data_IF_008862019382
#
_entry.id   IF_008862019382
#
_cell.length_a   1.000
_cell.length_b   1.000
_cell.length_c   1.000
_cell.angle_alpha   90.00
_cell.angle_beta   90.00
_cell.angle_gamma   90.00
#
_symmetry.space_group_name_H-M   'P 1'
#
loop_
_entity.id
_entity.type
_entity.pdbx_description
1 polymer ?
#
# COMPACT_ATOMS: atom_id res chain seq x y z
N UNK A 1 -19.43 -61.59 -19.68
CA UNK A 1 -19.36 -62.24 -18.29
C UNK A 1 -19.35 -61.00 -17.16
N UNK A 2 -20.39 -60.88 -16.70
CA UNK A 2 -21.23 -60.66 -15.79
C UNK A 2 -20.27 -60.07 -14.35
N UNK A 3 -20.15 -58.58 -13.78
CA UNK A 3 -19.72 -58.75 -12.69
C UNK A 3 -20.52 -57.20 -12.08
N UNK A 4 -21.61 -57.71 -11.30
CA UNK A 4 -22.59 -57.02 -10.19
C UNK A 4 -21.98 -56.95 -9.23
N UNK A 5 -21.66 -55.19 -8.48
CA UNK A 5 -21.52 -55.44 -6.94
C UNK A 5 -22.20 -54.43 -6.84
N UNK A 6 -22.22 -54.90 -5.06
CA UNK A 6 -23.83 -54.54 -4.32
C UNK A 6 -23.66 -53.35 -3.67
N UNK A 7 -25.56 -52.94 -4.03
CA UNK A 7 -25.47 -51.40 -2.68
C UNK A 7 -25.70 -52.00 -1.86
N UNK A 8 -24.59 -51.34 -0.56
CA UNK A 8 -25.08 -51.62 0.98
C UNK A 8 -25.39 -50.24 1.18
N UNK A 9 -26.40 -49.76 1.74
CA UNK A 9 -27.36 -48.43 2.49
C UNK A 9 -27.28 -49.18 4.04
N UNK A 10 -26.51 -48.07 4.74
CA UNK A 10 -26.48 -47.83 5.82
C UNK A 10 -26.79 -46.72 6.67
N UNK A 11 -28.49 -46.82 6.86
CA UNK A 11 -28.84 -45.29 7.50
C UNK A 11 -27.97 -44.87 8.82
N UNK A 12 -27.79 -44.10 8.39
CA UNK A 12 -27.39 -42.84 10.38
C UNK A 12 -28.66 -41.71 10.47
N UNK A 13 -29.13 -42.46 11.46
CA UNK A 13 -30.28 -41.76 12.15
C UNK A 13 -29.23 -40.45 12.81
N UNK A 14 -29.35 -38.90 12.29
CA UNK A 14 -28.52 -38.06 13.49
C UNK A 14 -30.00 -37.25 13.83
N UNK A 15 -30.25 -37.20 15.18
CA UNK A 15 -31.28 -36.37 15.85
C UNK A 15 -30.76 -34.79 15.42
N UNK A 16 -32.15 -34.07 15.02
CA UNK A 16 -31.17 -32.71 14.45
C UNK A 16 -31.83 -31.98 16.58
N UNK A 17 -30.82 -31.73 17.43
CA UNK A 17 -31.24 -31.13 18.54
C UNK A 17 -31.00 -29.34 17.95
N UNK A 18 -32.17 -29.37 17.93
CA UNK A 18 -32.32 -27.93 17.55
C UNK A 18 -32.13 -26.94 18.90
N UNK A 19 -31.30 -26.35 18.97
CA UNK A 19 -30.68 -25.21 20.36
C UNK A 19 -31.39 -24.27 19.94
N UNK A 20 -32.40 -23.82 20.05
CA UNK A 20 -32.18 -22.31 20.11
C UNK A 20 -32.15 -21.70 21.39
N UNK A 21 -30.67 -21.16 21.22
CA UNK A 21 -30.01 -20.40 21.90
C UNK A 21 -30.55 -19.33 21.47
N UNK A 22 -31.24 -17.98 22.46
CA UNK A 22 -31.39 -16.86 22.69
C UNK A 22 -30.14 -15.97 22.95
N UNK A 23 -29.67 -15.78 21.91
CA UNK A 23 -28.36 -14.82 22.25
C UNK A 23 -29.09 -13.21 22.48
N UNK A 24 -29.52 -13.21 23.59
CA UNK A 24 -29.91 -11.96 24.34
C UNK A 24 -28.38 -11.00 24.05
N UNK A 25 -28.33 -10.14 23.11
CA UNK A 25 -27.27 -9.37 22.30
C UNK A 25 -27.53 -8.08 23.43
N UNK A 26 -27.02 -8.04 23.90
CA UNK A 26 -26.74 -6.32 25.08
C UNK A 26 -25.72 -5.73 23.50
N UNK A 27 -26.52 -5.42 23.05
CA UNK A 27 -26.54 -4.32 21.36
C UNK A 27 -25.58 -3.15 23.10
N UNK A 28 -24.70 -3.41 23.67
CA UNK A 28 -23.84 -2.24 23.91
C UNK A 28 -23.34 -1.26 23.23
N UNK A 29 -24.05 0.08 23.48
CA UNK A 29 -24.39 1.42 22.12
C UNK A 29 -22.43 1.58 21.84
N UNK A 30 -22.57 1.25 20.50
CA UNK A 30 -21.00 1.56 20.45
C UNK A 30 -20.43 3.01 20.08
N UNK A 31 -20.39 3.96 20.92
CA UNK A 31 -19.61 4.99 21.51
C UNK A 31 -18.87 4.69 20.41
N UNK A 32 -19.28 5.73 18.86
CA UNK A 32 -18.66 6.10 18.08
C UNK A 32 -16.98 6.97 18.07
N UNK A 33 -16.01 6.56 17.84
CA UNK A 33 -14.29 7.38 18.13
C UNK A 33 -14.86 8.40 17.62
N UNK A 34 -13.91 9.38 18.78
CA UNK A 34 -13.80 10.48 18.52
C UNK A 34 -12.63 11.03 16.96
N UNK A 35 -12.77 12.21 16.85
CA UNK A 35 -11.19 12.41 15.75
C UNK A 35 -9.97 11.98 16.43
N UNK A 36 -8.82 11.16 15.34
CA UNK A 36 -7.34 11.36 15.92
C UNK A 36 -7.32 12.00 16.64
N UNK A 37 -6.33 12.50 17.98
CA UNK A 37 -5.63 13.31 18.57
C UNK A 37 -4.85 14.01 18.22
N UNK A 38 -4.19 13.88 16.81
CA UNK A 38 -3.12 14.49 16.49
C UNK A 38 -3.71 14.04 14.63
N UNK A 39 -2.78 15.12 13.61
CA UNK A 39 -2.80 14.96 12.35
C UNK A 39 -1.82 13.70 11.69
N UNK A 40 -1.94 12.65 11.34
CA UNK A 40 -0.60 11.64 10.77
C UNK A 40 -0.49 12.46 8.92
N UNK A 41 0.57 11.81 8.67
CA UNK A 41 1.11 11.89 7.66
C UNK A 41 1.68 10.72 6.87
N UNK A 42 1.12 10.92 5.25
CA UNK A 42 2.09 9.97 4.97
C UNK A 42 3.70 10.09 4.37
N UNK A 43 4.54 9.92 5.16
CA UNK A 43 6.21 10.47 4.81
C UNK A 43 6.36 8.87 3.48
N UNK A 44 5.78 8.49 3.20
CA UNK A 44 6.14 7.69 1.93
C UNK A 44 5.26 6.76 1.75
N UNK A 45 5.10 6.41 0.33
CA UNK A 45 4.65 5.22 -0.66
C UNK A 45 6.08 4.78 -1.41
N UNK A 46 6.48 3.21 -0.75
CA UNK A 46 7.63 2.68 -1.34
C UNK A 46 6.76 1.13 -2.27
N UNK A 47 6.93 1.26 -3.44
CA UNK A 47 6.46 0.35 -4.43
C UNK A 47 7.89 -1.23 -4.85
N UNK A 48 7.83 -2.09 -4.64
CA UNK A 48 8.65 -2.81 -4.26
C UNK A 48 8.12 -3.92 -5.53
N UNK A 49 8.78 -3.95 -6.77
CA UNK A 49 8.13 -5.12 -7.73
C UNK A 49 9.09 -6.84 -7.64
N UNK A 50 8.62 -7.36 -7.37
CA UNK A 50 9.37 -8.52 -8.19
C UNK A 50 8.45 -9.43 -9.41
N UNK A 51 9.06 -10.14 -9.84
CA UNK A 51 8.40 -11.12 -11.27
C UNK A 51 7.17 -11.47 -11.20
N UNK A 52 6.95 -11.88 -10.28
CA UNK A 52 4.70 -11.83 -9.67
C UNK A 52 4.18 -11.17 -8.90
N UNK A 53 4.71 -10.62 -8.33
CA UNK A 53 4.39 -9.71 -6.82
C UNK A 53 4.58 -8.69 -6.79
N UNK A 54 4.18 -7.76 -5.83
CA UNK A 54 4.69 -6.64 -5.52
C UNK A 54 4.39 -6.06 -4.16
N UNK A 55 5.10 -5.71 -3.53
CA UNK A 55 4.95 -4.80 -2.20
C UNK A 55 5.10 -3.42 -2.05
N UNK A 56 4.05 -2.87 -1.45
CA UNK A 56 3.52 -1.70 -1.22
C UNK A 56 3.53 -1.78 0.32
N UNK A 57 4.47 -0.34 0.61
CA UNK A 57 4.72 -0.17 2.06
C UNK A 57 4.40 1.39 2.47
N UNK A 58 3.49 1.77 3.23
CA UNK A 58 3.43 2.78 3.67
C UNK A 58 4.10 3.57 4.94
N UNK A 59 4.83 4.41 4.84
CA UNK A 59 5.18 4.92 6.41
C UNK A 59 4.62 6.04 6.52
N UNK A 60 3.62 6.10 7.65
CA UNK A 60 3.30 7.25 8.10
C UNK A 60 3.72 7.64 9.70
N UNK A 61 3.75 8.53 9.38
CA UNK A 61 4.23 9.54 10.69
C UNK A 61 2.74 9.79 11.48
N UNK A 62 2.93 9.51 13.16
CA UNK A 62 2.05 10.08 13.84
C UNK A 62 2.78 10.61 14.95
N UNK A 63 2.11 12.13 14.70
CA UNK A 63 2.71 12.65 15.67
C UNK A 63 2.41 12.07 17.43
N UNK A 64 3.10 12.60 18.25
CA UNK A 64 2.15 12.45 19.74
C UNK A 64 1.35 13.39 19.78
N UNK A 65 1.67 14.61 19.32
CA UNK A 65 0.48 15.73 19.64
C UNK A 65 -0.03 15.42 20.98
N UNK A 66 -1.49 15.93 21.15
CA UNK A 66 -2.33 16.04 22.39
C UNK A 66 -2.73 14.77 22.90
N UNK A 67 -1.93 13.06 22.46
CA UNK A 67 -2.31 11.75 22.37
C UNK A 67 -1.96 12.06 24.28
N UNK A 68 -3.32 11.35 25.31
CA UNK A 68 -2.96 11.78 26.46
C UNK A 68 -2.82 9.94 27.15
N UNK A 69 -2.69 9.02 26.03
CA UNK A 69 -3.12 7.52 26.37
C UNK A 69 -4.03 6.80 26.08
N UNK A 70 -3.86 5.59 26.14
CA UNK A 70 -4.74 4.60 25.73
C UNK A 70 -3.87 3.90 24.35
N UNK A 71 -4.47 2.36 24.24
CA UNK A 71 -4.42 1.97 23.28
C UNK A 71 -5.32 2.72 22.12
N UNK A 72 -4.86 2.58 20.61
CA UNK A 72 -4.97 2.80 18.98
C UNK A 72 -5.47 2.33 18.14
N UNK A 73 -6.54 2.49 17.58
CA UNK A 73 -7.31 1.15 16.83
C UNK A 73 -7.68 1.96 15.58
N UNK A 74 -6.59 1.55 14.72
CA UNK A 74 -6.29 2.52 13.82
C UNK A 74 -6.74 1.98 12.01
N UNK A 75 -7.66 1.88 11.51
CA UNK A 75 -8.30 1.50 10.16
C UNK A 75 -7.76 1.83 8.97
N UNK A 76 -7.24 0.76 8.27
CA UNK A 76 -6.08 0.49 6.93
C UNK A 76 -6.84 0.20 6.03
N UNK A 77 -7.59 0.89 5.38
CA UNK A 77 -8.17 -0.01 3.90
C UNK A 77 -7.10 -0.42 2.65
N UNK A 78 -7.30 -1.70 2.20
CA UNK A 78 -6.59 -1.78 0.98
C UNK A 78 -6.74 -1.26 -0.40
N UNK A 79 -5.68 -1.34 -0.91
CA UNK A 79 -5.28 -0.76 -2.20
C UNK A 79 -6.31 -1.44 -3.11
N UNK A 80 -5.94 -1.06 -4.60
CA UNK A 80 -6.03 -2.26 -5.88
C UNK A 80 -4.93 -3.08 -5.98
N UNK A 81 -4.87 -4.47 -6.58
CA UNK A 81 -5.87 -5.34 -7.10
C UNK A 81 -7.13 -5.88 -5.95
N UNK A 82 -6.73 -5.56 -4.71
CA UNK A 82 -7.71 -6.27 -4.16
C UNK A 82 -7.59 -6.36 -2.41
N UNK A 83 -7.62 -7.32 -2.08
CA UNK A 83 -6.80 -8.17 -0.64
C UNK A 83 -5.41 -8.40 -0.99
N UNK A 84 -4.59 -7.81 -0.08
CA UNK A 84 -3.67 -8.32 -0.17
C UNK A 84 -2.65 -10.18 0.53
N UNK A 85 -1.84 -11.01 -0.30
CA UNK A 85 -2.05 -11.78 0.35
C UNK A 85 -1.27 -11.87 1.35
N UNK A 86 -0.64 -11.31 1.98
CA UNK A 86 0.18 -11.27 3.48
C UNK A 86 0.08 -9.35 3.57
N UNK A 87 0.48 -9.12 5.38
CA UNK A 87 0.15 -7.90 5.87
C UNK A 87 1.25 -7.99 6.73
N UNK A 88 2.18 -6.93 7.03
CA UNK A 88 2.57 -6.84 8.64
C UNK A 88 2.78 -5.15 8.76
N UNK A 89 2.97 -4.66 9.70
CA UNK A 89 2.93 -3.46 10.50
C UNK A 89 3.82 -3.47 11.56
N UNK A 90 4.49 -2.58 11.84
CA UNK A 90 5.60 -2.45 12.61
C UNK A 90 5.27 -0.79 12.81
N UNK A 91 5.77 -0.35 14.64
CA UNK A 91 6.35 0.66 14.72
C UNK A 91 7.48 1.18 15.05
N UNK A 92 8.05 1.98 14.70
CA UNK A 92 9.02 2.59 14.64
C UNK A 92 9.63 3.78 15.28
N UNK A 93 10.67 4.20 16.46
CA UNK A 93 10.53 5.38 16.52
C UNK A 93 11.39 6.15 15.35
N UNK A 94 11.20 7.71 15.29
CA UNK A 94 11.30 8.69 14.75
C UNK A 94 12.28 9.13 15.87
N UNK A 95 13.76 9.73 15.12
CA UNK A 95 14.56 10.60 15.90
C UNK A 95 14.47 11.70 15.90
N UNK A 96 14.30 12.89 17.07
CA UNK A 96 14.37 13.96 16.46
C UNK A 96 15.13 15.08 15.25
N UNK A 97 14.09 15.65 14.48
CA UNK A 97 14.85 16.13 13.54
C UNK A 97 14.72 15.33 12.22
N UNK A 98 14.43 14.36 12.63
CA UNK A 98 14.31 13.07 11.25
C UNK A 98 12.66 13.11 10.67
N UNK A 99 12.61 12.73 9.22
CA UNK A 99 11.06 12.68 8.63
C UNK A 99 11.07 10.94 8.87
N UNK A 100 12.45 9.74 9.18
CA UNK A 100 11.32 8.34 8.94
C UNK A 100 12.43 7.67 9.59
N UNK A 101 12.00 6.30 9.77
CA UNK A 101 12.72 5.42 10.68
C UNK A 101 13.67 4.76 9.89
N UNK A 102 14.95 5.26 10.18
CA UNK A 102 15.88 4.46 9.59
C UNK A 102 16.45 2.72 10.39
N UNK A 103 15.70 2.71 11.36
CA UNK A 103 15.69 1.03 12.22
C UNK A 103 14.74 0.34 11.42
N UNK A 104 15.39 -0.90 10.98
CA UNK A 104 15.12 -1.95 10.09
C UNK A 104 14.26 -3.04 10.85
N UNK A 105 14.28 -2.74 12.18
CA UNK A 105 13.46 -3.50 13.32
C UNK A 105 12.73 -2.16 14.13
N UNK A 106 11.29 -2.36 13.77
CA UNK A 106 10.02 -1.99 14.79
C UNK A 106 9.04 -3.37 15.89
N UNK A 107 8.90 -2.24 16.43
CA UNK A 107 8.06 -3.19 17.32
C UNK A 107 6.63 -3.53 16.67
N UNK A 108 6.20 -4.86 16.60
CA UNK A 108 5.00 -5.52 16.00
C UNK A 108 3.75 -4.93 16.20
N UNK A 109 3.42 -4.40 15.38
CA UNK A 109 1.49 -4.15 15.53
C UNK A 109 0.89 -5.29 15.11
N UNK A 110 -0.45 -5.82 16.02
CA UNK A 110 -1.10 -7.20 15.69
C UNK A 110 -2.48 -6.21 14.77
N UNK A 111 -3.06 -7.23 14.35
CA UNK A 111 -4.29 -6.65 13.27
C UNK A 111 -5.07 -7.12 13.34
N UNK A 112 -6.77 -6.50 13.16
CA UNK A 112 -7.60 -7.59 12.61
C UNK A 112 -7.96 -7.50 10.82
N UNK A 113 -8.45 -8.10 10.11
CA UNK A 113 -8.99 -8.30 9.01
C UNK A 113 -10.58 -8.05 8.91
N UNK A 114 -11.07 -7.20 8.22
CA UNK A 114 -12.51 -6.47 8.73
C UNK A 114 -12.88 -6.17 7.33
N UNK A 115 -14.31 -6.27 7.04
CA UNK A 115 -15.02 -6.31 5.84
C UNK A 115 -15.30 -4.73 5.66
N UNK A 116 -15.10 -3.99 6.84
CA UNK A 116 -15.38 -2.66 6.72
C UNK A 116 -14.83 -2.08 8.32
N UNK A 117 -14.74 -0.84 7.99
CA UNK A 117 -14.30 0.08 9.51
C UNK A 117 -15.16 -0.14 10.20
N UNK A 118 -14.97 -0.78 11.46
CA UNK A 118 -15.73 -0.76 12.69
C UNK A 118 -15.82 0.71 12.83
N UNK A 119 -17.51 0.96 14.04
CA UNK A 119 -17.23 2.20 14.44
C UNK A 119 -16.04 2.77 15.68
N UNK A 120 -15.92 1.46 15.85
CA UNK A 120 -14.78 1.48 17.31
C UNK A 120 -13.43 2.20 16.61
N UNK A 121 -12.90 2.09 15.37
CA UNK A 121 -11.57 2.12 15.06
C UNK A 121 -11.53 3.34 14.31
N UNK A 122 -10.44 4.35 14.46
CA UNK A 122 -10.27 5.46 14.00
C UNK A 122 -10.05 5.46 12.75
N UNK A 123 -10.32 6.15 11.71
CA UNK A 123 -10.09 5.94 10.20
C UNK A 123 -8.67 6.71 9.58
N UNK A 124 -7.62 5.67 8.89
CA UNK A 124 -6.30 6.22 8.49
C UNK A 124 -6.09 5.95 7.26
N UNK A 125 -6.01 4.93 6.68
CA UNK A 125 -6.48 5.19 5.50
C UNK A 125 -7.45 4.66 4.51
N UNK A 126 -8.05 5.22 3.69
CA UNK A 126 -9.22 4.63 2.48
C UNK A 126 -10.64 5.27 2.92
N UNK A 127 -11.42 4.40 2.71
CA UNK A 127 -12.86 4.76 3.16
C UNK A 127 -13.79 3.84 3.75
N UNK A 128 -14.78 4.64 5.09
CA UNK A 128 -14.83 3.27 5.59
C UNK A 128 -15.75 2.35 5.17
N UNK A 129 -16.60 2.19 4.21
CA UNK A 129 -17.05 0.87 3.57
C UNK A 129 -16.32 0.24 2.93
N UNK A 130 -14.63 0.26 2.77
CA UNK A 130 -13.70 -0.74 2.05
C UNK A 130 -13.38 -1.84 2.45
N UNK A 131 -13.01 -3.12 1.99
CA UNK A 131 -12.04 -4.19 3.02
C UNK A 131 -10.81 -3.58 3.31
N UNK A 132 -10.23 -4.33 4.90
CA UNK A 132 -9.10 -3.54 5.43
C UNK A 132 -8.35 -4.37 6.57
N UNK A 133 -7.93 -3.58 7.38
CA UNK A 133 -7.54 -4.20 9.00
C UNK A 133 -7.49 -3.20 9.64
N UNK A 134 -8.06 -3.64 10.83
CA UNK A 134 -7.53 -2.82 12.50
C UNK A 134 -6.21 -2.55 12.61
N UNK A 135 -5.27 -1.71 12.70
CA UNK A 135 -4.21 -2.38 13.37
C UNK A 135 -4.60 -1.52 14.83
N UNK A 136 -4.11 -2.47 15.65
CA UNK A 136 -4.00 -2.52 17.40
C UNK A 136 -2.51 -1.86 17.62
N UNK A 137 -2.81 -0.78 18.15
CA UNK A 137 -1.16 -0.01 18.70
C UNK A 137 -1.71 0.41 19.88
N UNK A 138 -0.64 -0.61 20.99
CA UNK A 138 -0.83 -0.56 22.52
C UNK A 138 -0.26 0.82 22.71
N UNK A 139 -0.43 1.32 24.07
CA UNK A 139 -0.76 2.55 24.53
C UNK A 139 1.19 2.53 25.02
N UNK A 140 1.65 1.18 25.39
CA UNK A 140 3.15 1.41 25.91
C UNK A 140 4.07 1.60 24.59
N UNK A 141 3.64 0.68 23.53
CA UNK A 141 4.57 0.43 22.44
C UNK A 141 4.42 1.76 21.90
N UNK A 142 2.98 2.61 21.41
CA UNK A 142 3.25 4.16 21.19
C UNK A 142 4.04 4.76 21.48
N UNK A 143 3.87 5.04 22.73
CA UNK A 143 4.46 5.95 23.94
C UNK A 143 6.09 5.11 23.89
N UNK A 144 6.21 4.31 23.74
CA UNK A 144 8.11 4.23 23.73
C UNK A 144 8.16 4.29 21.49
N UNK A 145 7.78 4.21 21.10
CA UNK A 145 7.91 4.59 19.48
C UNK A 145 7.92 6.41 19.37
N UNK A 146 6.86 7.07 20.09
CA UNK A 146 6.77 8.45 19.92
C UNK A 146 7.57 9.34 21.11
N UNK A 147 8.73 8.47 22.34
CA UNK A 147 9.71 9.31 22.91
C UNK A 147 9.60 10.79 22.64
N UNK A 148 10.56 10.91 21.66
CA UNK A 148 10.90 11.84 20.53
C UNK A 148 9.83 12.92 19.94
N UNK A 149 8.74 12.46 20.51
CA UNK A 149 7.23 13.26 19.53
C UNK A 149 7.01 12.78 18.23
N UNK A 150 7.76 11.35 17.75
CA UNK A 150 7.10 11.13 16.34
C UNK A 150 7.37 9.53 16.57
N UNK A 151 6.27 8.60 15.89
CA UNK A 151 6.69 7.88 15.23
C UNK A 151 6.11 7.42 14.00
N UNK A 152 6.91 6.07 13.73
CA UNK A 152 6.43 6.06 12.12
C UNK A 152 6.02 4.57 12.49
N UNK A 153 4.51 4.55 11.88
CA UNK A 153 3.87 3.19 11.60
C UNK A 153 4.02 2.70 10.11
N UNK A 154 4.95 1.61 9.93
CA UNK A 154 5.18 1.14 8.45
C UNK A 154 4.14 -0.08 8.23
N UNK A 155 3.58 0.05 7.40
CA UNK A 155 2.51 -1.37 6.65
C UNK A 155 2.90 -1.75 5.54
N UNK A 156 3.58 -3.17 5.48
CA UNK A 156 3.82 -3.61 3.97
C UNK A 156 3.21 -4.44 4.09
N UNK A 157 2.40 -4.50 2.42
CA UNK A 157 1.52 -5.34 2.06
C UNK A 157 1.83 -6.05 0.55
N UNK A 158 1.61 -7.11 0.82
CA UNK A 158 2.44 -8.07 -0.60
C UNK A 158 0.83 -8.58 -1.35
N UNK A 159 1.02 -8.24 -2.88
CA UNK A 159 -0.08 -8.20 -3.80
C UNK A 159 0.60 -9.31 -4.83
N UNK A 160 -0.29 -9.49 -5.58
CA UNK A 160 0.11 -10.29 -6.63
C UNK A 160 0.16 -9.44 -7.51
N UNK A 161 1.47 -9.50 -8.65
CA UNK A 161 1.93 -8.28 -9.63
C UNK A 161 -0.13 -8.33 -10.46
N UNK A 162 -0.32 -6.88 -10.57
CA UNK A 162 -1.46 -6.30 -11.48
C UNK A 162 -1.43 -7.14 -12.93
N UNK A 163 -1.95 -7.45 -13.46
CA UNK A 163 -2.63 -7.91 -14.87
C UNK A 163 -1.75 -6.92 -16.00
N UNK A 164 -1.19 -7.29 -16.91
CA UNK A 164 -0.15 -6.49 -17.73
C UNK A 164 -1.57 -5.56 -18.46
N UNK A 165 -1.11 -3.84 -18.64
CA UNK A 165 -2.21 -3.53 -19.59
C UNK A 165 -1.93 -3.44 -21.03
N UNK A 166 -2.49 -2.51 -22.25
CA UNK A 166 -2.08 -2.68 -23.37
C UNK A 166 -0.83 -2.64 -23.86
N UNK A 167 0.20 -0.99 -23.18
CA UNK A 167 1.10 -0.24 -23.07
C UNK A 167 2.19 -1.00 -22.36
N UNK A 168 1.92 -2.76 -21.86
CA UNK A 168 2.56 -3.12 -21.47
C UNK A 168 3.10 -3.19 -19.50
N UNK A 169 2.45 -1.60 -19.23
CA UNK A 169 2.32 -1.65 -17.65
C UNK A 169 1.58 -2.21 -16.78
N UNK A 170 1.69 -2.60 -15.47
CA UNK A 170 1.09 -3.08 -14.46
C UNK A 170 0.54 -1.35 -13.74
N UNK A 171 -0.47 -1.28 -13.26
CA UNK A 171 -1.06 -0.51 -12.73
C UNK A 171 -1.95 -0.93 -11.43
N UNK A 172 -1.02 -0.23 -10.38
CA UNK A 172 -1.61 -0.07 -8.97
C UNK A 172 -2.36 0.63 -8.46
N UNK A 173 -2.96 0.50 -7.65
CA UNK A 173 -3.64 1.59 -6.88
C UNK A 173 -3.62 1.56 -5.17
N UNK A 174 -2.51 2.66 -4.82
CA UNK A 174 -2.06 2.49 -3.22
C UNK A 174 -3.49 3.47 -2.86
N UNK A 175 -3.99 3.17 -1.63
CA UNK A 175 -4.63 3.99 -0.82
C UNK A 175 -4.18 5.25 -0.12
N UNK A 176 -4.83 6.03 -0.09
CA UNK A 176 -4.32 7.00 0.81
C UNK A 176 -5.03 7.72 1.74
N UNK A 177 -4.87 8.32 2.61
CA UNK A 177 -5.59 8.53 4.08
C UNK A 177 -6.39 9.71 4.38
N UNK A 178 -7.42 10.00 5.08
CA UNK A 178 -7.78 11.47 5.19
C UNK A 178 -8.54 11.58 6.92
N UNK A 179 -7.68 11.92 7.90
CA UNK A 179 -7.87 13.10 9.15
C UNK A 179 -9.27 13.88 9.09
N UNK A 180 -10.14 13.75 9.88
CA UNK A 180 -11.08 14.77 10.42
C UNK A 180 -11.35 15.81 8.76
N UNK A 181 -11.45 14.84 7.93
CA UNK A 181 -11.93 14.85 6.50
C UNK A 181 -11.13 15.67 5.59
N UNK A 182 -10.01 15.92 6.13
CA UNK A 182 -8.86 16.41 5.27
C UNK A 182 -7.99 15.59 4.67
N UNK A 183 -7.31 15.38 3.11
CA UNK A 183 -6.17 14.56 3.31
C UNK A 183 -5.61 14.86 3.81
N UNK A 184 -4.62 13.08 4.14
CA UNK A 184 -3.40 13.23 5.01
C UNK A 184 -2.37 13.82 3.77
N UNK A 185 -0.92 14.50 3.83
CA UNK A 185 -0.23 14.74 3.34
C UNK A 185 0.71 13.40 2.61
N UNK A 186 1.17 14.18 1.77
CA UNK A 186 2.12 12.68 1.14
C UNK A 186 3.77 13.10 0.63
N UNK A 187 4.51 13.14 1.42
CA UNK A 187 5.80 13.54 0.95
C UNK A 187 6.43 12.90 -0.37
N UNK A 188 6.78 11.32 -0.60
CA UNK A 188 6.92 10.99 -1.87
C UNK A 188 6.44 9.20 -1.98
N UNK A 189 6.79 9.18 -2.82
CA UNK A 189 6.64 7.46 -4.23
C UNK A 189 7.86 7.64 -4.75
N UNK A 190 7.99 6.51 -4.20
CA UNK A 190 9.12 5.49 -4.29
C UNK A 190 8.88 4.23 -5.44
N UNK A 191 9.61 3.82 -6.20
CA UNK A 191 9.48 2.61 -7.28
C UNK A 191 10.78 1.92 -7.43
N UNK A 192 10.83 0.43 -7.17
CA UNK A 192 12.38 0.08 -7.48
C UNK A 192 12.10 -1.90 -7.23
N UNK A 193 13.06 -2.43 -8.07
CA UNK A 193 12.99 -3.70 -7.43
C UNK A 193 13.66 -4.39 -6.52
N UNK A 194 12.61 -4.78 -6.30
CA UNK A 194 12.77 -6.28 -4.70
C UNK A 194 13.96 -7.14 -5.25
N UNK A 195 14.03 -7.60 -6.45
CA UNK A 195 15.18 -9.04 -6.56
C UNK A 195 16.12 -8.16 -7.82
N UNK A 196 17.41 -8.56 -8.17
CA UNK A 196 19.17 -8.41 -8.28
C UNK A 196 18.51 -8.28 -9.65
N UNK A 197 18.06 -9.36 -10.30
CA UNK A 197 18.05 -9.92 -11.88
C UNK A 197 16.99 -9.11 -12.55
N UNK A 198 15.70 -8.72 -11.68
CA UNK A 198 14.62 -7.67 -12.43
C UNK A 198 15.19 -6.37 -12.15
N UNK A 199 14.81 -5.61 -13.69
CA UNK A 199 14.78 -3.99 -13.38
C UNK A 199 13.88 -3.16 -13.72
N UNK A 200 13.43 -2.12 -13.08
CA UNK A 200 11.96 -1.05 -13.26
C UNK A 200 12.41 -0.78 -14.71
N UNK A 201 12.38 -0.16 -15.59
CA UNK A 201 12.39 -0.11 -16.91
C UNK A 201 12.03 1.70 -16.55
N UNK A 202 10.88 1.47 -15.89
CA UNK A 202 10.08 3.14 -16.11
C UNK A 202 8.89 2.42 -14.75
N UNK A 203 8.35 3.79 -14.48
CA UNK A 203 7.60 3.96 -13.62
C UNK A 203 7.29 5.09 -13.30
N UNK A 204 5.66 5.38 -13.27
CA UNK A 204 4.78 6.45 -13.02
C UNK A 204 3.84 6.60 -11.94
N UNK A 205 3.64 7.73 -11.49
CA UNK A 205 2.37 8.13 -10.20
C UNK A 205 1.35 9.07 -10.95
N UNK A 206 0.42 9.03 -10.53
CA UNK A 206 -0.68 10.20 -10.71
C UNK A 206 -1.75 9.80 -9.44
N UNK A 207 -2.05 11.52 -9.06
CA UNK A 207 -3.33 11.26 -8.43
C UNK A 207 -4.09 10.32 -8.87
N UNK A 208 -5.36 9.81 -8.10
CA UNK A 208 -6.75 9.17 -8.97
C UNK A 208 -7.59 9.28 -8.07
N UNK A 209 -9.15 9.45 -8.75
CA UNK A 209 -10.26 9.60 -7.70
C UNK A 209 -11.22 10.28 -8.52
N UNK A 210 -11.88 10.32 -8.21
CA UNK A 210 -13.41 11.39 -9.27
C UNK A 210 -13.11 12.53 -9.37
N UNK A 211 -12.16 13.90 -8.31
CA UNK A 211 -11.92 14.44 -8.43
C UNK A 211 -10.17 14.97 -8.38
N UNK A 212 -9.17 13.90 -8.79
CA UNK A 212 -7.95 13.86 -8.82
C UNK A 212 -7.68 14.57 -10.10
N UNK A 213 -6.87 15.58 -10.12
CA UNK A 213 -5.72 16.17 -10.52
C UNK A 213 -5.06 15.12 -11.48
N UNK A 214 -5.27 14.82 -12.72
CA UNK A 214 -4.22 13.78 -13.43
C UNK A 214 -2.89 14.13 -14.18
N UNK A 215 -2.19 15.16 -12.87
CA UNK A 215 -1.13 15.59 -13.07
C UNK A 215 0.19 13.92 -12.48
N UNK A 216 1.25 14.40 -13.59
CA UNK A 216 1.94 13.08 -13.13
C UNK A 216 3.01 13.83 -11.68
N UNK A 217 2.96 12.48 -10.59
CA UNK A 217 3.74 13.06 -9.74
C UNK A 217 5.42 12.65 -9.43
N UNK A 218 6.79 13.34 -9.44
CA UNK A 218 7.68 12.82 -8.81
C UNK A 218 7.68 11.27 -8.54
N UNK A 219 8.21 10.49 -9.28
CA UNK A 219 9.18 9.20 -8.41
C UNK A 219 10.10 8.91 -8.43
N UNK A 220 10.42 8.82 -7.36
CA UNK A 220 12.07 7.97 -7.18
C UNK A 220 12.11 7.09 -7.44
N UNK A 221 13.26 6.43 -7.76
CA UNK A 221 14.07 5.05 -7.87
C UNK A 221 13.98 4.70 -6.67
N UNK A 222 13.58 3.68 -6.13
CA UNK A 222 14.11 3.20 -4.65
C UNK A 222 15.86 2.37 -4.88
N UNK A 223 16.65 2.55 -3.87
CA UNK A 223 18.10 2.09 -3.78
C UNK A 223 18.16 1.12 -4.82
N UNK A 224 18.34 0.44 -5.67
CA UNK A 224 18.97 -1.31 -5.89
C UNK A 224 19.32 -1.97 -4.58
N UNK A 225 18.63 -2.72 -4.34
CA UNK A 225 18.74 -3.49 -3.28
C UNK A 225 20.34 -4.59 -3.15
N UNK A 226 21.65 -3.69 -2.18
CA UNK A 226 23.06 -3.75 -2.80
C UNK A 226 23.21 -5.26 -2.53
N UNK A 227 23.55 -6.31 -3.50
CA UNK A 227 24.15 -7.04 -3.21
C UNK A 227 25.31 -7.20 -2.19
N UNK A 228 25.13 -8.21 -1.23
CA UNK A 228 26.19 -7.87 0.52
C UNK A 228 27.12 -7.78 -0.09
N UNK A 229 28.05 -6.64 0.20
CA UNK A 229 28.98 -6.39 -0.11
C UNK A 229 30.18 -7.01 -0.88
N UNK A 230 30.09 -6.23 -1.95
CA UNK A 230 31.94 -6.25 -2.88
C UNK A 230 32.07 -5.05 -2.84
N UNK A 231 32.89 -4.29 -2.35
CA UNK A 231 33.20 -2.93 -2.28
C UNK A 231 33.17 -2.11 -3.60
N UNK A 232 32.90 -0.87 -3.31
CA UNK A 232 33.64 0.12 -4.17
C UNK A 232 32.53 0.91 -5.40
N UNK A 233 32.41 2.41 -4.83
CA UNK A 233 32.52 3.92 -5.88
C UNK A 233 31.01 3.60 -6.04
N UNK A 234 31.04 4.62 -5.12
CA UNK A 234 29.79 5.59 -5.89
C UNK A 234 29.76 6.84 -6.72
N UNK A 235 28.97 6.50 -8.06
CA UNK A 235 28.83 7.41 -9.34
C UNK A 235 26.86 7.46 -9.36
N UNK A 236 26.64 8.89 -9.03
CA UNK A 236 25.51 9.53 -9.18
C UNK A 236 25.06 8.79 -10.74
N UNK A 237 24.30 8.37 -10.89
CA UNK A 237 23.40 7.88 -12.08
C UNK A 237 22.23 8.47 -12.31
N UNK A 238 21.47 9.87 -13.05
CA UNK A 238 20.55 10.48 -12.97
C UNK A 238 20.18 9.54 -14.13
N UNK A 239 18.78 8.68 -13.39
CA UNK A 239 18.34 8.19 -15.23
C UNK A 239 17.92 9.05 -15.91
N UNK A 240 18.60 8.71 -17.45
CA UNK A 240 18.12 9.50 -18.65
C UNK A 240 16.79 8.61 -19.01
N UNK A 241 15.80 9.64 -18.98
CA UNK A 241 14.70 9.75 -20.24
C UNK A 241 15.08 9.34 -21.82
N UNK A 242 14.46 7.97 -21.81
CA UNK A 242 14.82 7.66 -23.21
C UNK A 242 13.42 8.71 -24.38
N UNK A 243 13.58 9.17 -24.91
CA UNK A 243 13.02 9.56 -25.91
C UNK A 243 12.51 8.67 -26.62
N UNK A 244 10.94 8.52 -26.72
CA UNK A 244 10.10 8.18 -27.84
C UNK A 244 9.83 8.69 -28.93
N UNK A 245 10.59 7.95 -30.56
CA UNK A 245 9.98 8.90 -31.34
C UNK A 245 8.65 8.57 -31.93
N UNK A 246 8.03 9.67 -33.03
CA UNK A 246 7.09 9.87 -33.41
C UNK A 246 5.41 10.10 -32.96
N UNK A 247 5.63 11.14 -31.37
CA UNK A 247 4.28 11.66 -31.04
C UNK A 247 4.42 13.05 -31.00
N UNK A 248 3.28 13.60 -31.52
CA UNK A 248 3.33 15.38 -31.42
C UNK A 248 3.38 15.64 -30.10
N UNK A 249 4.69 16.95 -30.27
CA UNK A 249 5.24 17.27 -28.97
C UNK A 249 4.32 17.79 -28.23
N UNK A 250 3.52 17.19 -27.58
CA UNK A 250 2.66 17.97 -26.20
C UNK A 250 3.87 18.49 -25.95
N UNK A 251 4.25 19.62 -25.09
CA UNK A 251 5.12 19.68 -23.68
C UNK A 251 4.99 18.77 -23.06
N UNK A 252 6.16 18.07 -22.29
CA UNK A 252 5.92 16.86 -21.23
C UNK A 252 5.37 17.98 -20.20
N UNK A 253 4.71 17.50 -19.19
CA UNK A 253 3.99 18.31 -18.35
C UNK A 253 5.21 17.75 -17.14
N UNK A 254 5.62 18.85 -16.12
CA UNK A 254 7.09 18.14 -15.68
C UNK A 254 6.08 17.85 -14.30
N UNK A 255 6.91 16.48 -14.02
CA UNK A 255 6.05 15.56 -12.55
C UNK A 255 6.50 17.29 -11.37
N UNK A 256 5.49 16.71 -10.80
CA UNK A 256 5.29 17.40 -9.21
C UNK A 256 5.42 17.06 -8.07
N UNK A 257 6.11 17.75 -7.34
CA UNK A 257 6.67 17.02 -6.06
C UNK A 257 5.04 16.64 -5.46
N UNK A 258 4.72 15.29 -4.83
CA UNK A 258 3.90 14.85 -4.05
C UNK A 258 3.22 15.72 -3.08
N UNK A 259 3.84 16.25 -2.29
CA UNK A 259 3.42 16.97 -1.49
C UNK A 259 2.77 18.57 -1.84
N UNK A 260 3.42 18.47 -3.03
CA UNK A 260 2.54 19.94 -3.74
C UNK A 260 1.12 19.73 -4.73
N UNK A 261 0.87 18.35 -4.67
CA UNK A 261 -0.50 17.77 -5.62
C UNK A 261 -1.60 18.19 -4.28
N UNK A 262 -2.60 19.21 -5.09
CA UNK A 262 -3.94 19.22 -4.66
C UNK A 262 -4.28 18.09 -4.53
N UNK A 263 -5.02 18.12 -3.74
CA UNK A 263 -5.66 16.24 -2.99
C UNK A 263 -6.72 16.40 -2.42
N UNK A 264 -8.37 15.90 -2.44
CA UNK A 264 -9.17 15.59 -2.01
C UNK A 264 -8.99 14.17 -1.17
N UNK A 265 -10.28 13.99 -0.40
CA UNK A 265 -10.32 13.37 0.67
C UNK A 265 -10.36 12.01 0.37
N UNK A 266 -11.29 11.76 -1.27
CA UNK A 266 -11.20 10.52 -1.76
C UNK A 266 -10.29 10.08 -2.76
N UNK A 267 -9.19 10.89 -2.80
CA UNK A 267 -7.95 10.48 -3.93
C UNK A 267 -6.81 9.15 -3.60
N UNK A 268 -6.71 8.44 -4.43
CA UNK A 268 -5.19 7.67 -4.29
C UNK A 268 -4.16 7.99 -5.13
N UNK A 269 -3.18 7.23 -5.01
CA UNK A 269 -2.36 6.77 -5.79
C UNK A 269 -2.27 5.99 -7.19
N UNK A 270 -2.37 6.39 -8.05
CA UNK A 270 -2.04 5.25 -9.10
C UNK A 270 -0.92 5.37 -9.70
N UNK A 271 -0.26 4.25 -9.69
CA UNK A 271 1.39 3.52 -9.63
C UNK A 271 1.41 3.07 -11.10
N UNK A 272 1.89 3.41 -12.05
CA UNK A 272 2.27 2.23 -13.03
C UNK A 272 3.88 2.07 -13.37
N UNK A 273 3.91 0.65 -13.58
CA UNK A 273 5.43 -0.22 -13.89
C UNK A 273 5.90 -0.96 -14.89
N UNK A 274 6.66 -0.34 -15.35
CA UNK A 274 7.61 -1.26 -16.44
C UNK A 274 8.17 -2.34 -16.06
N UNK A 275 8.97 -3.64 -16.43
CA UNK A 275 9.93 -3.89 -15.93
C UNK A 275 10.74 -4.02 -17.82
N UNK A 276 12.33 -4.09 -17.18
CA UNK A 276 12.91 -4.77 -18.69
C UNK A 276 12.19 -5.57 -19.74
N UNK A 277 11.69 -6.83 -18.93
CA UNK A 277 11.17 -7.66 -19.67
C UNK A 277 9.80 -7.33 -20.81
N UNK A 278 9.21 -6.25 -19.76
CA UNK A 278 7.90 -5.76 -20.91
C UNK A 278 8.23 -4.72 -22.00
N UNK A 279 9.54 -3.88 -21.29
CA UNK A 279 9.83 -3.15 -22.30
C UNK A 279 10.86 -3.38 -23.56
N UNK A 280 11.43 -4.84 -23.35
CA UNK A 280 11.70 -5.69 -24.80
C UNK A 280 10.37 -5.77 -25.45
N UNK A 281 9.44 -6.61 -25.08
CA UNK A 281 8.18 -6.98 -25.55
C UNK A 281 7.40 -5.56 -26.21
N UNK A 282 7.40 -4.46 -25.71
CA UNK A 282 6.86 -3.28 -26.49
C UNK A 282 8.01 -2.86 -27.87
N UNK A 283 9.73 -3.06 -27.26
CA UNK A 283 10.10 -2.41 -28.80
C UNK A 283 10.32 -3.96 -29.83
N UNK A 284 9.68 -5.17 -29.51
CA UNK A 284 10.04 -5.91 -30.42
C UNK A 284 8.26 -5.82 -31.22
N UNK A 285 7.43 -5.70 -31.15
CA UNK A 285 6.15 -5.15 -31.36
C UNK A 285 6.36 -4.20 -32.06
N UNK A 286 6.79 -3.36 -32.12
CA UNK A 286 7.05 -2.01 -32.54
C UNK A 286 7.26 -2.41 -34.34
N UNK A 287 6.53 -2.63 -35.31
CA UNK A 287 7.11 -2.90 -36.46
C UNK A 287 8.12 -2.02 -36.65
N UNK A 288 8.99 -2.40 -37.55
CA UNK A 288 10.08 -1.69 -37.95
C UNK A 288 9.91 -1.28 -38.97
N UNK A 289 9.83 0.01 -38.54
CA UNK A 289 9.57 1.49 -39.42
C UNK A 289 10.22 1.49 -40.21
N UNK A 290 9.82 0.73 -41.35
CA UNK A 290 11.05 0.90 -43.13
C UNK A 290 11.33 2.38 -43.11
N UNK A 291 12.18 2.53 -43.29
CA UNK A 291 12.38 4.20 -44.21
C UNK A 291 11.67 3.99 -45.39
N UNK A 292 11.00 5.13 -44.93
CA UNK A 292 10.44 5.87 -46.28
C UNK A 292 10.66 7.41 -46.70
#
# INVERSE_FOLDING_TARGET
MAHRVRLASVGALLALAAALGSSSGHAASQREVGPLPFLPSVARVRVGVTKDRVVVTHSLTLPRGDWKGGDLDLYFAFGGPGAPLALDAHLHHVADGELEAHAAAGGPVTYTRVPRRPPTAHPLIGRPHMAGVVLHVKDDAFRAAAADGMAELRVRALYMLPVESEDHGHELRVRLGASGGAPLTLARVQVGSLERDLTVARAEARMCGPDAEGRPLAVLGAPKVPAAATTATSGAALAGNVPSPLAVPVPPIAPIAPSLAVRHVSDDVCVRVWTAASAEAVRAAEPAQKDR
#
